data_IF_244429914678
#
_entry.id   IF_244429914678
#
_cell.length_a   1.000
_cell.length_b   1.000
_cell.length_c   1.000
_cell.angle_alpha   90.00
_cell.angle_beta   90.00
_cell.angle_gamma   90.00
#
_symmetry.space_group_name_H-M   'P 1'
#
loop_
_entity.id
_entity.type
_entity.pdbx_description
1 polymer ?
#
# COMPACT_ATOMS: atom_id res chain seq x y z
N UNK A 1 -20.57 -17.11 -10.01
CA UNK A 1 -19.19 -16.76 -11.14
C UNK A 1 -18.29 -17.02 -10.09
N UNK A 2 -17.12 -17.61 -10.36
CA UNK A 2 -15.48 -17.30 -9.48
C UNK A 2 -14.97 -16.46 -10.20
N UNK A 3 -13.80 -15.92 -10.07
CA UNK A 3 -13.25 -15.10 -10.67
C UNK A 3 -11.67 -15.91 -10.31
N UNK A 4 -10.93 -15.98 -10.87
CA UNK A 4 -9.96 -16.47 -10.34
C UNK A 4 -8.50 -16.05 -11.18
N UNK A 5 -6.96 -16.33 -11.00
CA UNK A 5 -5.99 -15.48 -12.03
C UNK A 5 -5.81 -14.16 -12.78
N UNK A 6 -6.60 -13.01 -11.64
CA UNK A 6 -6.58 -11.79 -12.42
C UNK A 6 -4.91 -11.47 -12.07
N UNK A 7 -4.44 -10.90 -13.56
CA UNK A 7 -3.20 -10.58 -13.90
C UNK A 7 -3.43 -9.08 -14.87
N UNK A 8 -2.27 -8.39 -14.91
CA UNK A 8 -2.13 -6.48 -15.14
C UNK A 8 -0.86 -7.02 -16.10
N UNK A 9 -0.54 -6.91 -17.24
CA UNK A 9 0.80 -7.05 -17.81
C UNK A 9 1.23 -5.60 -19.03
N UNK A 10 2.00 -5.01 -18.83
CA UNK A 10 2.02 -4.33 -20.00
C UNK A 10 2.36 -4.97 -21.27
N UNK A 11 1.80 -3.85 -22.72
CA UNK A 11 1.41 -4.80 -23.65
C UNK A 11 2.83 -4.34 -24.54
N UNK A 12 3.50 -5.03 -25.61
CA UNK A 12 4.52 -4.59 -26.71
C UNK A 12 4.79 -3.05 -27.14
N UNK A 13 3.15 -2.78 -27.37
CA UNK A 13 2.92 -1.74 -27.98
C UNK A 13 3.34 -0.31 -26.88
N UNK A 14 3.18 -0.74 -25.37
CA UNK A 14 3.61 0.76 -24.87
C UNK A 14 2.04 1.43 -24.54
N UNK A 15 2.50 2.61 -23.52
CA UNK A 15 1.52 3.38 -23.23
C UNK A 15 0.01 2.15 -22.94
N UNK A 16 -0.02 0.93 -22.62
CA UNK A 16 -1.25 -0.07 -22.79
C UNK A 16 -1.20 -1.02 -21.75
N UNK A 17 -2.22 -1.68 -20.84
CA UNK A 17 -1.74 -2.75 -20.26
C UNK A 17 -3.07 -3.47 -20.12
N UNK A 18 -2.65 -4.98 -20.23
CA UNK A 18 -3.25 -6.25 -20.73
C UNK A 18 -3.95 -6.16 -19.77
N UNK A 19 -5.04 -6.95 -18.66
CA UNK A 19 -5.62 -7.62 -18.16
C UNK A 19 -6.08 -8.34 -18.79
N UNK A 20 -6.00 -9.43 -17.43
CA UNK A 20 -6.62 -10.69 -17.87
C UNK A 20 -7.21 -11.76 -16.33
N UNK A 21 -8.44 -12.31 -16.91
CA UNK A 21 -8.67 -13.08 -15.75
C UNK A 21 -9.56 -14.67 -16.55
N UNK A 22 -9.88 -15.50 -15.53
CA UNK A 22 -10.60 -16.49 -15.55
C UNK A 22 -12.00 -16.23 -14.63
N UNK A 23 -12.67 -16.81 -15.51
CA UNK A 23 -14.09 -16.27 -15.27
C UNK A 23 -14.57 -18.37 -15.14
N UNK A 24 -15.04 -19.00 -14.31
CA UNK A 24 -15.94 -20.27 -13.83
C UNK A 24 -17.37 -19.68 -13.69
N UNK A 25 -18.29 -20.17 -14.46
CA UNK A 25 -19.51 -20.14 -14.62
C UNK A 25 -20.05 -20.64 -12.76
N UNK A 26 -20.85 -19.91 -12.39
CA UNK A 26 -21.50 -20.24 -11.14
C UNK A 26 -22.77 -20.73 -11.33
N UNK A 27 -23.32 -21.38 -9.83
CA UNK A 27 -25.00 -22.26 -10.20
C UNK A 27 -26.01 -20.72 -10.62
N UNK A 28 -25.47 -19.83 -9.90
CA UNK A 28 -26.60 -18.36 -10.54
C UNK A 28 -26.24 -17.82 -11.88
N UNK A 29 -25.54 -18.37 -12.52
CA UNK A 29 -25.14 -17.57 -14.00
C UNK A 29 -23.54 -16.78 -14.13
N UNK A 30 -23.49 -16.14 -14.97
CA UNK A 30 -22.34 -14.95 -15.03
C UNK A 30 -22.42 -13.92 -14.32
N UNK A 31 -21.67 -13.47 -13.25
CA UNK A 31 -21.77 -12.51 -12.38
C UNK A 31 -21.00 -11.19 -13.17
N UNK A 32 -21.33 -10.24 -13.10
CA UNK A 32 -21.06 -9.00 -13.30
C UNK A 32 -19.61 -8.72 -12.95
N UNK A 33 -18.53 -7.89 -13.04
CA UNK A 33 -17.66 -7.52 -13.19
C UNK A 33 -17.00 -6.20 -13.33
N UNK A 34 -16.84 -5.60 -12.35
CA UNK A 34 -16.42 -4.38 -12.44
C UNK A 34 -14.36 -4.17 -12.62
N UNK A 35 -13.81 -3.26 -12.89
CA UNK A 35 -12.21 -2.93 -12.65
C UNK A 35 -12.26 -1.74 -12.73
N UNK A 36 -11.29 -1.43 -11.64
CA UNK A 36 -11.01 -0.17 -11.43
C UNK A 36 -9.02 0.18 -11.33
N UNK A 37 -8.92 1.43 -11.46
CA UNK A 37 -7.50 1.81 -11.80
C UNK A 37 -6.98 2.80 -10.85
N UNK A 38 -5.82 2.86 -10.64
CA UNK A 38 -5.34 4.51 -9.58
C UNK A 38 -3.96 4.35 -9.64
N UNK A 39 -3.39 5.82 -9.61
CA UNK A 39 -1.99 5.64 -10.08
C UNK A 39 -0.83 5.57 -8.42
N UNK A 40 -1.80 5.63 -7.62
CA UNK A 40 -1.10 5.42 -6.43
C UNK A 40 -1.59 4.27 -5.13
N UNK A 41 -0.78 3.54 -4.77
CA UNK A 41 -1.31 2.71 -3.41
C UNK A 41 -2.22 2.92 -2.75
N UNK A 42 -1.60 3.81 -2.24
CA UNK A 42 -2.33 4.93 -1.31
C UNK A 42 -2.92 5.74 -1.51
N UNK A 43 -3.42 6.22 -2.33
CA UNK A 43 -4.70 7.10 -2.96
C UNK A 43 -5.86 6.72 -2.25
N UNK A 44 -6.61 7.46 -1.64
CA UNK A 44 -7.64 6.93 -1.08
C UNK A 44 -9.30 6.59 -1.87
N UNK A 45 -10.07 5.69 -1.67
CA UNK A 45 -11.00 4.94 -2.46
C UNK A 45 -12.07 5.41 -3.30
N UNK A 46 -11.92 7.15 -2.75
CA UNK A 46 -12.92 8.01 -3.71
C UNK A 46 -12.02 8.40 -5.30
N UNK A 47 -10.60 8.25 -5.71
CA UNK A 47 -9.73 8.01 -6.70
C UNK A 47 -9.55 7.06 -7.86
N UNK A 48 -9.94 5.79 -7.17
CA UNK A 48 -10.41 5.10 -8.51
C UNK A 48 -11.01 5.14 -9.39
N UNK A 49 -10.29 5.18 -11.00
CA UNK A 49 -11.07 5.64 -12.42
C UNK A 49 -11.53 3.91 -12.52
N UNK A 50 -12.65 4.10 -13.42
CA UNK A 50 -13.41 3.36 -14.00
C UNK A 50 -12.51 2.72 -15.15
N UNK A 51 -12.33 1.56 -15.29
CA UNK A 51 -11.62 1.04 -16.42
C UNK A 51 -12.74 0.32 -17.52
N UNK A 52 -13.45 -0.45 -16.77
CA UNK A 52 -14.35 -1.75 -17.08
C UNK A 52 -15.23 -2.18 -16.65
N UNK A 53 -16.82 -2.14 -16.61
CA UNK A 53 -17.68 -2.50 -16.42
C UNK A 53 -18.26 -3.84 -17.10
N UNK A 54 -18.72 -4.96 -17.01
CA UNK A 54 -19.28 -5.99 -17.50
C UNK A 54 -20.32 -5.76 -18.14
N UNK A 55 -21.60 -4.86 -17.08
CA UNK A 55 -23.23 -4.71 -17.14
C UNK A 55 -22.94 -3.15 -18.38
N UNK A 56 -22.02 -2.45 -18.12
CA UNK A 56 -22.06 -1.16 -18.96
C UNK A 56 -21.11 -1.39 -20.37
N UNK A 57 -20.98 -2.70 -21.04
CA UNK A 57 -20.28 -3.06 -21.96
C UNK A 57 -21.68 -3.40 -22.92
N UNK A 58 -20.94 -3.00 -24.75
CA UNK A 58 -20.03 -1.69 -24.51
C UNK A 58 -20.52 -0.54 -23.93
N UNK A 59 -19.54 0.45 -24.28
CA UNK A 59 -20.10 2.10 -23.18
C UNK A 59 -20.57 3.04 -24.51
N UNK A 60 -21.94 3.33 -23.50
CA UNK A 60 -22.38 4.31 -24.47
C UNK A 60 -21.43 5.31 -25.28
N UNK A 61 -22.12 5.39 -26.44
CA UNK A 61 -21.56 6.04 -27.65
C UNK A 61 -20.40 5.73 -28.26
N UNK A 62 -20.07 4.46 -27.61
CA UNK A 62 -18.78 3.86 -28.45
C UNK A 62 -19.36 2.63 -29.65
N UNK A 63 -18.27 2.85 -30.68
CA UNK A 63 -18.87 1.68 -31.66
C UNK A 63 -18.03 0.56 -31.45
N UNK A 64 -18.95 -0.66 -31.87
CA UNK A 64 -18.54 -2.01 -31.26
C UNK A 64 -18.49 -2.64 -32.87
N UNK A 65 -17.23 -3.44 -32.89
CA UNK A 65 -16.63 -4.17 -33.96
C UNK A 65 -16.40 -5.45 -33.17
N UNK A 66 -17.62 -6.44 -33.50
CA UNK A 66 -17.38 -7.99 -32.92
C UNK A 66 -16.45 -8.78 -34.37
N UNK A 67 -15.39 -9.89 -33.79
CA UNK A 67 -15.00 -10.59 -35.00
C UNK A 67 -14.41 -11.91 -34.52
N UNK A 68 -14.47 -13.06 -34.89
CA UNK A 68 -14.19 -14.33 -34.74
C UNK A 68 -12.40 -14.15 -34.81
N UNK A 69 -11.77 -14.19 -33.72
CA UNK A 69 -10.26 -14.53 -33.80
C UNK A 69 -9.92 -16.07 -34.30
N UNK A 70 -8.36 -16.08 -35.17
CA UNK A 70 -8.25 -17.46 -35.45
C UNK A 70 -7.99 -18.29 -34.01
N UNK A 71 -8.35 -19.75 -33.77
CA UNK A 71 -8.46 -20.55 -32.29
C UNK A 71 -9.80 -20.09 -31.28
N UNK A 72 -10.73 -19.24 -32.07
CA UNK A 72 -12.06 -19.33 -31.46
C UNK A 72 -12.52 -18.28 -30.11
N UNK A 73 -13.28 -18.06 -30.17
CA UNK A 73 -13.96 -17.38 -28.97
C UNK A 73 -14.68 -15.93 -29.92
N UNK A 74 -14.53 -15.06 -29.05
CA UNK A 74 -15.31 -13.33 -29.38
C UNK A 74 -14.07 -12.71 -28.99
N UNK A 75 -13.92 -11.51 -30.19
CA UNK A 75 -13.27 -10.31 -29.96
C UNK A 75 -14.09 -9.34 -30.09
N UNK A 76 -14.50 -8.37 -29.38
CA UNK A 76 -15.16 -6.98 -29.47
C UNK A 76 -14.34 -6.05 -29.21
N UNK A 77 -13.82 -4.76 -30.07
CA UNK A 77 -13.44 -3.56 -29.91
C UNK A 77 -14.34 -2.40 -29.84
N UNK A 78 -14.41 -1.58 -28.70
CA UNK A 78 -14.66 -0.41 -29.02
C UNK A 78 -13.88 0.92 -29.26
N UNK A 79 -14.45 1.48 -29.96
CA UNK A 79 -13.87 2.20 -30.75
C UNK A 79 -14.78 3.65 -29.99
N UNK A 80 -13.87 5.40 -29.82
CA UNK A 80 -14.47 6.59 -29.67
C UNK A 80 -13.38 7.28 -30.47
N UNK A 81 -13.75 8.31 -30.85
CA UNK A 81 -13.60 9.03 -32.08
C UNK A 81 -12.22 8.56 -32.70
N UNK A 82 -12.04 7.26 -33.22
CA UNK A 82 -11.66 6.47 -34.37
C UNK A 82 -10.26 5.96 -33.58
N UNK A 83 -10.63 5.95 -31.87
CA UNK A 83 -9.31 5.46 -31.55
C UNK A 83 -9.84 3.95 -30.85
N UNK A 84 -9.49 2.92 -30.89
CA UNK A 84 -9.54 1.84 -29.82
C UNK A 84 -9.42 2.10 -28.08
N UNK A 85 -10.44 2.25 -27.50
CA UNK A 85 -10.63 2.83 -26.13
C UNK A 85 -10.65 1.65 -25.22
N UNK A 86 -10.43 0.27 -25.88
CA UNK A 86 -11.24 -0.55 -25.29
C UNK A 86 -11.40 -2.33 -25.88
N UNK A 87 -10.77 -2.95 -25.69
CA UNK A 87 -10.99 -4.55 -26.74
C UNK A 87 -10.72 -5.31 -25.25
N UNK A 88 -11.93 -5.85 -25.55
CA UNK A 88 -12.29 -7.56 -24.57
C UNK A 88 -12.37 -8.80 -25.67
N UNK A 89 -11.63 -9.56 -24.93
CA UNK A 89 -11.20 -10.94 -26.33
C UNK A 89 -11.74 -11.99 -24.95
N UNK A 90 -13.18 -12.35 -25.37
CA UNK A 90 -13.52 -13.75 -24.30
C UNK A 90 -13.09 -15.29 -24.94
N UNK A 91 -12.32 -16.10 -24.30
CA UNK A 91 -11.76 -16.71 -24.88
C UNK A 91 -12.74 -18.77 -24.17
N UNK A 92 -12.65 -19.54 -24.50
CA UNK A 92 -13.48 -20.69 -23.89
C UNK A 92 -11.49 -21.48 -23.04
N UNK A 93 -11.68 -21.74 -21.45
CA UNK A 93 -10.70 -21.95 -21.13
C UNK A 93 -11.37 -23.57 -20.13
N UNK A 94 -10.96 -24.49 -20.34
CA UNK A 94 -11.78 -25.52 -20.21
C UNK A 94 -13.35 -25.58 -19.44
N UNK A 95 -13.82 -25.59 -18.36
CA UNK A 95 -15.02 -25.32 -18.18
C UNK A 95 -15.49 -23.88 -18.11
N UNK A 96 -14.84 -22.74 -18.10
CA UNK A 96 -15.27 -21.25 -18.41
C UNK A 96 -14.43 -20.54 -19.07
N UNK A 97 -14.23 -19.25 -18.74
CA UNK A 97 -14.02 -18.23 -19.75
C UNK A 97 -12.75 -17.63 -19.48
N UNK A 98 -11.71 -16.75 -20.26
CA UNK A 98 -10.88 -16.22 -20.22
C UNK A 98 -10.73 -14.93 -20.84
N UNK A 99 -11.10 -14.27 -20.30
CA UNK A 99 -11.49 -12.61 -20.29
C UNK A 99 -10.00 -12.19 -20.68
N UNK A 100 -9.88 -11.27 -21.44
CA UNK A 100 -8.50 -10.22 -21.78
C UNK A 100 -9.16 -8.86 -22.36
N UNK A 101 -8.24 -7.44 -21.28
CA UNK A 101 -9.05 -6.53 -21.58
C UNK A 101 -7.82 -5.67 -21.91
N UNK A 102 -7.89 -4.44 -22.91
CA UNK A 102 -6.53 -3.83 -23.16
C UNK A 102 -7.05 -2.32 -22.52
N UNK A 103 -6.55 -1.62 -21.61
CA UNK A 103 -6.39 -0.32 -21.14
C UNK A 103 -5.48 0.50 -21.77
N UNK A 104 -6.00 1.73 -22.36
CA UNK A 104 -5.36 2.65 -22.91
C UNK A 104 -5.69 4.07 -22.25
N UNK A 105 -6.09 4.04 -21.10
CA UNK A 105 -6.89 5.07 -20.41
C UNK A 105 -8.08 5.82 -21.05
N UNK A 106 -8.63 5.61 -21.82
CA UNK A 106 -9.72 6.17 -22.51
C UNK A 106 -9.28 7.17 -23.31
N UNK A 107 -7.99 7.68 -23.89
CA UNK A 107 -7.15 8.51 -24.83
C UNK A 107 -6.13 7.86 -25.61
N UNK A 108 -6.39 8.44 -27.00
CA UNK A 108 -4.75 8.14 -27.82
C UNK A 108 -3.72 8.70 -27.15
N UNK A 109 -3.49 9.82 -26.38
CA UNK A 109 -2.36 9.24 -25.79
C UNK A 109 -2.05 8.17 -24.70
N UNK A 110 -2.75 7.51 -24.35
CA UNK A 110 -2.93 5.99 -23.51
C UNK A 110 -2.15 6.27 -22.23
N UNK A 111 -1.58 5.38 -21.25
CA UNK A 111 -1.00 5.18 -19.93
C UNK A 111 0.21 5.96 -20.31
N UNK A 112 0.62 6.61 -19.30
CA UNK A 112 1.80 7.35 -18.35
C UNK A 112 3.18 6.45 -18.16
N UNK A 113 3.76 6.11 -19.69
CA UNK A 113 5.34 5.14 -19.30
C UNK A 113 5.81 5.72 -18.02
N UNK A 114 6.28 3.93 -17.62
CA UNK A 114 7.02 4.72 -16.09
C UNK A 114 6.62 4.91 -14.88
N UNK A 115 4.99 4.81 -14.77
CA UNK A 115 4.14 5.13 -14.32
C UNK A 115 3.54 3.37 -13.24
N UNK A 116 4.05 2.89 -12.23
CA UNK A 116 2.95 2.00 -11.54
C UNK A 116 1.53 2.07 -11.73
N UNK A 117 0.50 1.50 -12.47
CA UNK A 117 -0.79 1.10 -12.44
C UNK A 117 -1.20 -0.12 -11.73
N UNK A 118 -2.12 0.40 -10.40
CA UNK A 118 -2.62 -0.64 -9.63
C UNK A 118 -3.91 -0.86 -10.06
N UNK A 119 -4.31 -1.90 -10.40
CA UNK A 119 -5.47 -2.43 -10.70
C UNK A 119 -6.33 -3.41 -9.85
N UNK A 120 -7.74 -3.79 -9.40
CA UNK A 120 -8.50 -3.98 -8.56
C UNK A 120 -9.99 -4.76 -9.41
N UNK A 121 -9.84 -5.85 -9.59
CA UNK A 121 -11.16 -6.75 -9.97
C UNK A 121 -12.40 -7.02 -8.94
N UNK A 122 -13.60 -6.74 -8.81
CA UNK A 122 -14.39 -6.93 -8.10
C UNK A 122 -15.62 -7.52 -8.76
N UNK A 123 -16.05 -8.82 -7.94
CA UNK A 123 -17.32 -9.41 -8.38
C UNK A 123 -18.25 -8.28 -8.05
N UNK A 124 -19.42 -8.41 -8.85
CA UNK A 124 -20.54 -7.69 -8.33
C UNK A 124 -21.78 -8.32 -8.58
N UNK A 125 -22.42 -8.38 -7.53
CA UNK A 125 -23.82 -9.53 -7.30
C UNK A 125 -25.07 -9.12 -8.00
N UNK A 126 -25.88 -10.55 -8.66
CA UNK A 126 -26.49 -9.71 -9.54
C UNK A 126 -27.19 -9.10 -8.50
N UNK A 127 -28.14 -7.82 -8.94
CA UNK A 127 -29.07 -7.41 -8.58
C UNK A 127 -28.43 -5.47 -8.26
N UNK A 128 -27.25 -5.25 -8.10
CA UNK A 128 -26.54 -4.37 -8.29
C UNK A 128 -26.09 -3.20 -9.26
N UNK A 129 -27.01 -2.78 -9.59
CA UNK A 129 -27.36 -1.72 -10.73
C UNK A 129 -26.54 -0.72 -10.54
N UNK A 130 -26.47 0.47 -11.43
CA UNK A 130 -25.84 1.51 -11.30
C UNK A 130 -26.49 2.90 -10.16
N UNK A 131 -27.60 2.85 -10.07
CA UNK A 131 -29.20 3.28 -9.66
C UNK A 131 -29.11 2.69 -7.99
N UNK A 132 -28.51 2.38 -7.67
CA UNK A 132 -28.45 2.03 -6.35
C UNK A 132 -28.25 3.39 -5.03
N UNK A 133 -29.27 4.13 -5.55
CA UNK A 133 -29.22 4.87 -4.45
C UNK A 133 -30.18 4.16 -2.97
N UNK A 134 -30.13 5.14 -2.20
CA UNK A 134 -30.48 4.62 -0.30
C UNK A 134 -32.12 4.76 -0.68
N UNK A 135 -32.81 3.71 -0.46
CA UNK A 135 -34.32 3.63 -0.23
C UNK A 135 -35.16 4.55 0.74
N UNK A 136 -35.38 5.98 0.15
CA UNK A 136 -36.04 7.06 0.69
C UNK A 136 -37.51 6.72 0.88
N UNK A 137 -37.55 6.20 1.79
CA UNK A 137 -39.30 5.46 1.40
C UNK A 137 -39.77 6.14 3.18
N UNK A 138 -40.81 7.05 3.35
CA UNK A 138 -41.07 7.07 4.93
C UNK A 138 -42.02 6.04 5.09
N UNK A 139 -42.46 5.51 6.54
CA UNK A 139 -43.33 4.96 7.53
C UNK A 139 -43.74 4.01 6.77
N UNK A 140 -43.13 2.76 7.89
CA UNK A 140 -43.48 1.39 7.53
C UNK A 140 -42.53 0.00 8.52
N UNK A 141 -43.21 0.69 10.06
CA UNK A 141 -42.63 -0.60 10.74
C UNK A 141 -43.82 -1.32 11.41
N UNK A 142 -44.08 -2.53 11.77
CA UNK A 142 -43.19 -3.50 11.67
C UNK A 142 -43.83 -5.02 11.53
N UNK A 143 -42.83 -6.15 11.20
CA UNK A 143 -42.87 -7.53 11.17
C UNK A 143 -41.95 -8.44 10.52
N UNK A 144 -41.13 -8.97 10.81
CA UNK A 144 -40.36 -10.08 9.90
C UNK A 144 -39.15 -10.13 10.69
N UNK A 145 -38.39 -10.60 11.83
CA UNK A 145 -36.49 -10.83 11.49
C UNK A 145 -36.24 -11.41 10.64
N UNK A 146 -35.04 -11.01 10.13
CA UNK A 146 -34.15 -12.59 9.19
C UNK A 146 -32.87 -12.71 10.41
N UNK A 147 -32.57 -13.87 9.71
CA UNK A 147 -31.25 -13.75 10.15
C UNK A 147 -29.91 -13.30 9.39
N UNK A 148 -29.25 -12.64 10.18
CA UNK A 148 -28.22 -12.30 9.91
C UNK A 148 -27.41 -11.10 10.67
N UNK A 149 -25.89 -11.43 10.95
CA UNK A 149 -24.80 -11.08 11.33
C UNK A 149 -25.06 -9.32 11.78
N UNK A 150 -24.53 -8.85 12.62
CA UNK A 150 -24.63 -7.35 12.65
C UNK A 150 -24.27 -5.92 11.74
N UNK A 151 -23.62 -6.93 10.80
CA UNK A 151 -23.05 -5.92 9.57
C UNK A 151 -23.83 -6.80 8.19
N UNK A 152 -25.12 -6.30 7.98
CA UNK A 152 -25.83 -6.47 6.92
C UNK A 152 -25.42 -6.08 5.57
N UNK A 153 -24.49 -5.70 5.33
CA UNK A 153 -24.08 -5.23 4.21
C UNK A 153 -23.22 -7.21 3.01
N UNK A 154 -24.46 -6.84 2.32
CA UNK A 154 -23.36 -7.57 1.06
C UNK A 154 -22.37 -8.33 1.26
N UNK A 155 -21.79 -9.43 1.49
CA UNK A 155 -20.69 -10.03 1.09
C UNK A 155 -20.38 -9.92 -0.30
N UNK A 156 -19.18 -8.50 -0.34
CA UNK A 156 -18.95 -8.11 -1.65
C UNK A 156 -17.94 -9.38 -1.86
N UNK A 157 -17.56 -9.91 -3.34
CA UNK A 157 -16.78 -11.16 -3.25
C UNK A 157 -15.08 -10.70 -3.34
N UNK A 158 -14.55 -11.58 -3.62
CA UNK A 158 -12.74 -11.69 -2.93
C UNK A 158 -12.59 -10.76 -4.09
N UNK A 159 -11.69 -9.46 -3.16
CA UNK A 159 -11.09 -8.51 -4.24
C UNK A 159 -9.59 -9.04 -4.91
N UNK A 160 -9.81 -9.09 -5.81
CA UNK A 160 -8.53 -9.48 -7.04
C UNK A 160 -7.71 -8.18 -7.28
N UNK A 161 -6.57 -8.24 -7.05
CA UNK A 161 -5.44 -7.08 -7.53
C UNK A 161 -4.31 -7.53 -8.45
N UNK A 162 -4.31 -6.36 -8.88
CA UNK A 162 -3.17 -6.74 -10.22
C UNK A 162 -2.43 -5.15 -10.17
N UNK A 163 -0.60 -5.51 -10.95
CA UNK A 163 -0.20 -3.83 -10.93
C UNK A 163 0.88 -4.55 -12.26
N UNK A 164 0.51 -3.22 -13.08
CA UNK A 164 1.67 -3.13 -14.23
C UNK A 164 1.94 -1.62 -14.57
N UNK A 165 3.08 -1.74 -15.31
CA UNK A 165 4.04 0.02 -15.33
C UNK A 165 4.39 -0.08 -17.13
N UNK A 166 3.15 0.59 -18.10
CA UNK A 166 3.15 0.29 -19.06
C UNK A 166 4.62 1.09 -19.65
N UNK A 167 5.07 0.63 -20.49
CA UNK A 167 6.25 1.12 -21.17
C UNK A 167 5.90 1.95 -22.00
N UNK A 168 6.92 2.75 -23.18
CA UNK A 168 7.04 3.83 -23.63
C UNK A 168 7.52 3.82 -24.88
N UNK A 169 6.57 4.66 -25.79
CA UNK A 169 6.93 4.76 -27.43
C UNK A 169 8.25 5.69 -27.75
N UNK A 170 9.57 4.70 -28.17
CA UNK A 170 10.73 5.04 -28.28
C UNK A 170 10.95 5.41 -29.88
N UNK A 171 10.05 4.76 -30.99
CA UNK A 171 10.00 4.51 -32.11
C UNK A 171 11.33 3.78 -32.69
N UNK A 172 11.91 3.14 -32.01
CA UNK A 172 12.83 2.30 -32.45
C UNK A 172 12.32 1.21 -33.87
N UNK A 173 11.44 0.79 -34.62
CA UNK A 173 10.75 0.74 -35.51
C UNK A 173 10.87 1.59 -36.20
N UNK A 174 11.08 2.75 -36.51
CA UNK A 174 11.15 3.93 -37.36
C UNK A 174 12.90 4.32 -37.36
N UNK A 175 13.69 3.87 -36.48
CA UNK A 175 15.01 4.23 -36.21
C UNK A 175 15.77 3.19 -37.50
N UNK A 176 14.80 1.75 -37.15
CA UNK A 176 15.46 0.74 -37.88
C UNK A 176 15.33 0.75 -38.88
N UNK A 177 14.52 1.34 -39.59
CA UNK A 177 13.76 1.31 -41.41
C UNK A 177 14.34 2.91 -41.81
N UNK A 178 14.70 3.96 -40.95
CA UNK A 178 15.01 5.15 -41.56
C UNK A 178 16.85 4.35 -41.65
N UNK A 179 17.73 3.71 -41.24
CA UNK A 179 19.08 3.15 -40.99
C UNK A 179 18.87 2.21 -41.90
N UNK A 180 17.95 2.10 -42.55
CA UNK A 180 17.84 1.01 -44.04
C UNK A 180 18.54 2.10 -45.44
N UNK A 181 19.78 1.74 -46.13
CA UNK A 181 19.72 2.11 -47.47
C UNK A 181 18.55 2.42 -48.11
N UNK A 182 18.70 3.44 -48.61
CA UNK A 182 17.27 4.26 -49.64
C UNK A 182 16.65 3.19 -50.31
N UNK A 183 17.83 2.54 -51.09
CA UNK A 183 17.03 1.48 -52.33
C UNK A 183 16.09 0.98 -51.88
N UNK A 184 16.36 0.27 -50.75
CA UNK A 184 15.06 -0.82 -49.66
C UNK A 184 13.91 0.22 -49.23
N UNK A 185 13.84 0.91 -48.65
CA UNK A 185 12.79 2.74 -48.25
C UNK A 185 11.85 2.84 -49.58
N UNK A 186 12.71 2.74 -51.14
CA UNK A 186 12.17 2.87 -52.14
C UNK A 186 11.16 1.84 -52.87
N UNK A 187 11.72 0.81 -52.64
CA UNK A 187 11.08 -0.47 -53.03
C UNK A 187 9.95 -1.07 -52.03
N UNK A 188 9.41 -0.44 -50.75
CA UNK A 188 8.72 -0.76 -49.80
C UNK A 188 7.00 -0.21 -50.05
N UNK A 189 6.57 -0.57 -51.13
CA UNK A 189 5.55 0.37 -52.01
C UNK A 189 4.77 -0.98 -51.42
N UNK A 190 4.47 -2.37 -50.66
CA UNK A 190 3.52 -3.27 -50.81
C UNK A 190 2.70 -2.80 -48.99
N UNK A 191 1.52 -2.53 -49.77
CA UNK A 191 0.50 -2.63 -48.51
C UNK A 191 0.33 -3.66 -47.85
N UNK A 192 -0.61 -2.81 -46.36
CA UNK A 192 -0.98 -4.22 -45.56
C UNK A 192 -2.55 -4.39 -45.85
N UNK A 193 -2.97 -5.79 -46.21
CA UNK A 193 -4.13 -5.94 -45.73
C UNK A 193 -4.90 -5.02 -44.82
N UNK A 194 -5.93 -4.50 -44.33
CA UNK A 194 -6.74 -3.63 -43.82
C UNK A 194 -6.46 -4.37 -42.15
N UNK A 195 -6.14 -3.47 -41.50
CA UNK A 195 -5.85 -3.56 -40.05
C UNK A 195 -5.64 -5.20 -39.36
N UNK A 196 -4.82 -5.91 -39.87
CA UNK A 196 -4.41 -7.39 -39.14
C UNK A 196 -3.61 -7.02 -38.40
N UNK A 197 -3.96 -6.07 -37.20
CA UNK A 197 -2.72 -6.37 -35.44
C UNK A 197 -3.07 -4.89 -34.68
N UNK A 198 -2.87 -5.31 -33.39
CA UNK A 198 -2.71 -4.84 -32.41
C UNK A 198 -1.74 -3.49 -32.03
N UNK A 199 -1.06 -3.35 -32.91
CA UNK A 199 0.34 -2.52 -33.05
C UNK A 199 0.01 -1.17 -34.08
N UNK A 200 -0.10 0.05 -33.77
CA UNK A 200 -0.64 0.85 -34.10
C UNK A 200 0.41 1.82 -35.28
N UNK A 201 1.47 1.14 -34.74
CA UNK A 201 3.22 1.34 -36.14
C UNK A 201 2.93 0.60 -37.28
N UNK A 202 2.10 -0.51 -37.27
CA UNK A 202 2.07 -1.81 -38.03
C UNK A 202 0.80 -1.21 -39.03
N UNK A 203 0.53 0.16 -39.21
CA UNK A 203 -0.48 0.90 -40.04
C UNK A 203 -0.59 0.35 -41.64
N UNK A 204 -1.53 -0.12 -42.44
CA UNK A 204 -1.56 -0.24 -43.37
C UNK A 204 -1.40 0.09 -44.49
N UNK A 205 -0.84 1.58 -44.01
CA UNK A 205 -0.30 2.54 -44.80
C UNK A 205 1.11 2.63 -45.23
N UNK A 206 1.95 1.54 -44.01
CA UNK A 206 3.32 1.61 -44.19
C UNK A 206 3.42 0.41 -45.23
N UNK A 207 4.62 0.13 -45.71
CA UNK A 207 5.18 -0.97 -46.15
C UNK A 207 5.40 -2.10 -45.69
N UNK A 208 5.61 -3.29 -46.54
CA UNK A 208 5.82 -4.27 -45.57
C UNK A 208 6.47 -4.79 -45.01
N UNK A 209 8.13 -3.99 -45.55
CA UNK A 209 9.15 -4.05 -44.46
C UNK A 209 9.02 -3.34 -43.50
N UNK A 210 8.69 -2.08 -43.40
CA UNK A 210 8.76 -1.23 -42.48
C UNK A 210 7.75 -2.02 -41.27
N UNK A 211 6.44 -2.63 -41.54
CA UNK A 211 5.49 -3.15 -40.89
C UNK A 211 6.04 -4.15 -40.21
N UNK A 212 6.92 -5.00 -40.68
CA UNK A 212 8.13 -6.20 -40.39
C UNK A 212 8.92 -5.57 -38.94
N UNK A 213 9.53 -4.58 -39.75
CA UNK A 213 10.55 -3.84 -38.83
C UNK A 213 10.15 -3.08 -37.15
N UNK A 214 8.60 -2.93 -37.73
CA UNK A 214 7.90 -2.23 -36.10
C UNK A 214 7.34 -3.36 -35.36
N UNK A 215 7.53 -4.34 -36.17
CA UNK A 215 7.42 -5.46 -34.39
C UNK A 215 8.44 -5.69 -33.50
N UNK A 216 9.59 -5.67 -34.20
CA UNK A 216 10.78 -5.48 -33.76
C UNK A 216 11.59 -4.28 -32.71
N UNK A 217 10.45 -3.18 -33.15
CA UNK A 217 10.79 -1.74 -32.80
C UNK A 217 10.19 -1.98 -31.70
N UNK A 218 8.76 -2.58 -31.68
CA UNK A 218 7.88 -2.52 -30.86
C UNK A 218 8.84 -3.42 -29.05
N UNK A 219 9.66 -4.63 -29.62
CA UNK A 219 10.23 -5.19 -29.07
C UNK A 219 11.28 -4.75 -28.03
N UNK A 220 12.37 -3.67 -28.92
CA UNK A 220 13.00 -3.26 -28.68
C UNK A 220 12.89 -1.30 -27.72
N UNK A 221 11.08 -0.79 -28.20
CA UNK A 221 10.65 -0.10 -27.57
C UNK A 221 10.54 -0.61 -25.79
N UNK A 222 10.08 -1.76 -25.50
CA UNK A 222 9.76 -2.56 -24.63
C UNK A 222 10.84 -3.02 -23.67
N UNK A 223 11.93 -3.21 -24.26
CA UNK A 223 13.34 -3.88 -23.63
C UNK A 223 13.45 -2.30 -23.08
N UNK A 224 14.00 -1.38 -23.72
CA UNK A 224 14.63 0.07 -23.18
C UNK A 224 13.38 1.17 -22.53
N UNK A 225 12.53 0.53 -22.67
CA UNK A 225 11.34 1.08 -21.45
C UNK A 225 11.24 0.25 -20.07
N UNK A 226 11.81 -1.32 -19.90
CA UNK A 226 11.91 -1.65 -19.02
C UNK A 226 13.45 -1.80 -18.57
N UNK A 227 14.60 -1.35 -19.53
CA UNK A 227 15.88 -0.67 -19.08
C UNK A 227 16.08 0.41 -18.72
N UNK A 228 15.17 2.01 -18.69
CA UNK A 228 15.05 2.96 -18.15
C UNK A 228 13.99 2.69 -16.84
N UNK A 229 13.01 1.99 -16.94
CA UNK A 229 11.91 1.86 -15.79
C UNK A 229 12.96 1.04 -14.41
N UNK A 230 14.23 0.36 -14.62
CA UNK A 230 15.35 -0.68 -13.80
C UNK A 230 16.25 1.06 -13.31
N UNK A 231 16.29 1.89 -13.90
CA UNK A 231 16.60 3.27 -12.60
C UNK A 231 15.84 3.41 -11.82
N UNK A 232 14.20 3.40 -12.14
CA UNK A 232 13.43 4.25 -11.58
C UNK A 232 13.00 3.29 -10.34
N UNK A 233 13.53 1.73 -9.87
CA UNK A 233 13.48 1.10 -8.77
C UNK A 233 14.14 1.30 -7.54
N UNK A 234 14.99 2.45 -7.92
CA UNK A 234 15.63 2.96 -6.34
C UNK A 234 14.43 3.86 -5.52
N UNK A 235 13.70 4.51 -6.30
CA UNK A 235 12.15 5.58 -5.51
C UNK A 235 11.19 4.92 -5.42
N UNK A 236 11.25 4.85 -3.73
CA UNK A 236 10.58 3.87 -2.84
C UNK A 236 9.17 4.17 -3.11
N UNK A 237 9.14 5.43 -3.46
CA UNK A 237 7.39 6.23 -3.91
C UNK A 237 6.85 5.41 -4.68
N UNK A 238 7.45 5.44 -6.12
CA UNK A 238 6.83 5.16 -7.06
C UNK A 238 7.09 3.28 -7.66
N UNK A 239 7.95 2.96 -7.20
CA UNK A 239 8.29 1.07 -7.67
C UNK A 239 7.46 0.60 -7.00
N UNK A 240 7.21 -0.81 -7.36
CA UNK A 240 6.08 -1.65 -7.28
C UNK A 240 6.58 -1.98 -5.57
N UNK A 241 5.02 -2.13 -5.06
CA UNK A 241 5.43 -2.67 -3.71
C UNK A 241 5.61 -3.95 -3.20
N UNK A 242 5.82 -4.65 -4.44
CA UNK A 242 6.52 -6.51 -4.42
C UNK A 242 7.78 -6.01 -4.00
N UNK A 243 8.63 -5.32 -4.20
CA UNK A 243 9.74 -4.95 -4.70
C UNK A 243 10.72 -4.01 -3.28
N UNK A 244 9.29 -3.28 -2.44
CA UNK A 244 9.89 -2.80 -1.32
C UNK A 244 10.49 -3.81 0.17
N UNK A 245 9.90 -5.12 0.06
CA UNK A 245 10.87 -6.01 1.52
C UNK A 245 12.27 -6.02 0.65
N UNK A 246 12.58 -6.00 -1.14
CA UNK A 246 13.86 -5.79 -0.93
C UNK A 246 14.62 -4.35 -1.06
N UNK A 247 14.22 -3.62 -1.45
CA UNK A 247 15.29 -2.10 -1.41
C UNK A 247 14.87 -2.14 -0.11
N UNK A 248 14.00 -2.99 1.21
CA UNK A 248 14.62 -2.49 2.52
C UNK A 248 15.12 -3.43 2.76
N UNK A 249 15.86 -5.23 2.22
CA UNK A 249 16.82 -5.66 2.75
C UNK A 249 18.26 -5.37 2.40
N UNK A 250 18.28 -4.52 1.32
CA UNK A 250 19.71 -3.58 0.80
C UNK A 250 19.57 -2.65 1.71
N UNK A 251 18.71 -1.91 2.67
CA UNK A 251 19.75 -0.98 3.94
C UNK A 251 19.30 -1.61 5.24
N UNK A 252 19.31 -3.14 5.32
CA UNK A 252 18.94 -3.71 6.28
C UNK A 252 17.79 -3.87 7.12
N UNK A 253 17.02 -3.06 6.50
CA UNK A 253 14.99 -2.97 7.61
C UNK A 253 14.46 -3.95 6.81
N UNK A 254 13.76 -4.65 8.14
CA UNK A 254 13.11 -5.52 7.57
C UNK A 254 11.57 -4.63 7.46
N UNK A 255 10.59 -4.31 6.78
CA UNK A 255 9.06 -3.70 6.50
C UNK A 255 8.03 -4.26 7.14
N UNK A 256 7.26 -3.52 7.62
CA UNK A 256 5.84 -4.35 8.35
C UNK A 256 4.87 -5.31 7.47
N UNK A 257 5.53 -6.27 7.63
CA UNK A 257 4.13 -6.97 6.71
C UNK A 257 2.92 -6.89 6.84
N UNK A 258 2.49 -7.06 7.74
CA UNK A 258 0.80 -6.67 8.53
C UNK A 258 0.28 -5.63 8.19
N UNK A 259 1.36 -4.12 7.56
CA UNK A 259 1.11 -2.71 7.98
C UNK A 259 0.69 -1.86 6.25
N UNK A 260 -0.28 -1.62 5.76
CA UNK A 260 -0.70 -1.00 4.47
C UNK A 260 0.91 -0.52 4.01
N UNK A 261 0.60 -0.77 2.57
CA UNK A 261 1.33 -0.42 1.72
C UNK A 261 2.20 1.23 2.20
N UNK A 262 1.56 2.41 2.23
CA UNK A 262 2.10 3.40 2.83
C UNK A 262 2.86 3.75 3.72
N UNK A 263 2.31 2.87 4.68
CA UNK A 263 3.36 2.72 5.76
C UNK A 263 4.54 1.84 5.58
N UNK A 264 4.70 1.28 4.81
CA UNK A 264 5.64 0.40 4.31
C UNK A 264 6.81 1.35 3.61
N UNK A 265 5.92 1.95 2.46
CA UNK A 265 7.20 2.81 1.94
C UNK A 265 7.73 4.00 2.57
N UNK A 266 6.62 4.66 3.88
CA UNK A 266 7.61 5.83 4.59
C UNK A 266 8.55 5.05 5.60
N UNK A 267 8.21 4.15 6.08
CA UNK A 267 9.42 3.08 6.63
C UNK A 267 10.73 2.66 6.25
N UNK A 268 10.84 2.18 4.59
CA UNK A 268 11.78 1.93 4.19
C UNK A 268 12.32 2.95 3.78
N UNK A 269 11.70 4.67 3.21
CA UNK A 269 12.28 6.20 2.85
C UNK A 269 12.88 6.54 4.20
N UNK A 270 12.07 6.41 5.37
CA UNK A 270 12.98 7.17 6.39
C UNK A 270 13.59 6.17 7.67
N UNK A 271 14.31 4.92 7.14
CA UNK A 271 14.86 3.85 7.47
C UNK A 271 16.04 4.42 8.33
N UNK A 272 16.71 5.38 7.44
CA UNK A 272 18.51 5.99 7.55
C UNK A 272 18.16 7.02 9.22
N UNK A 273 16.96 7.84 8.87
CA UNK A 273 16.39 8.33 10.40
C UNK A 273 16.05 7.85 11.43
N UNK A 274 15.30 6.57 11.27
CA UNK A 274 15.15 5.45 12.50
C UNK A 274 16.22 4.98 13.08
N UNK A 275 17.20 4.55 12.34
CA UNK A 275 18.40 3.77 12.85
C UNK A 275 19.68 5.13 13.53
N UNK A 276 18.98 6.38 13.78
CA UNK A 276 20.11 7.20 14.24
C UNK A 276 19.69 7.91 15.43
N UNK A 277 17.85 7.40 15.37
CA UNK A 277 17.56 7.63 16.90
C UNK A 277 17.42 6.29 17.92
N UNK A 278 17.66 5.00 17.20
CA UNK A 278 17.22 3.83 18.12
C UNK A 278 18.34 3.73 19.20
N UNK A 279 17.96 3.47 20.08
CA UNK A 279 18.61 3.59 21.13
C UNK A 279 18.11 4.67 22.33
N UNK A 280 17.60 6.32 21.82
CA UNK A 280 16.66 7.06 22.14
C UNK A 280 15.59 6.64 23.04
N UNK A 281 15.20 7.41 23.98
CA UNK A 281 13.67 7.47 24.65
C UNK A 281 12.78 7.59 23.30
N UNK A 282 12.56 8.79 22.36
CA UNK A 282 11.99 9.27 21.51
C UNK A 282 12.05 8.07 20.33
N UNK A 283 13.27 6.90 20.15
CA UNK A 283 13.13 6.05 19.32
C UNK A 283 12.76 4.81 19.96
N UNK A 284 12.89 4.61 20.91
CA UNK A 284 12.11 3.27 21.87
C UNK A 284 10.49 4.06 21.48
N UNK A 285 9.91 5.28 21.80
CA UNK A 285 8.58 5.77 21.58
C UNK A 285 7.86 5.02 20.23
N UNK A 286 9.33 5.52 19.14
CA UNK A 286 8.30 5.44 17.90
C UNK A 286 8.67 3.92 17.69
N UNK A 287 9.82 2.92 17.68
CA UNK A 287 9.52 1.83 17.77
C UNK A 287 8.46 0.90 18.16
N UNK A 288 8.11 1.32 19.61
CA UNK A 288 6.84 0.31 20.05
C UNK A 288 5.70 0.57 19.25
N UNK A 289 5.82 1.92 18.80
CA UNK A 289 3.90 2.47 17.76
C UNK A 289 4.61 1.97 16.65
N UNK A 290 5.75 1.41 16.21
CA UNK A 290 5.50 0.33 15.06
C UNK A 290 5.05 -1.01 14.95
N UNK A 291 5.97 -1.19 16.13
CA UNK A 291 5.68 -2.89 16.56
C UNK A 291 4.52 -3.10 17.01
N UNK A 292 3.60 -2.13 17.36
CA UNK A 292 2.31 -2.78 17.65
C UNK A 292 1.28 -1.46 17.29
N UNK A 293 1.61 -0.71 17.21
CA UNK A 293 0.71 0.39 16.83
C UNK A 293 0.03 1.23 18.44
N UNK A 294 0.88 0.68 19.32
CA UNK A 294 0.22 1.44 20.57
C UNK A 294 1.07 2.55 20.96
N UNK A 295 0.52 4.20 21.51
CA UNK A 295 1.44 4.86 22.10
C UNK A 295 1.79 4.33 23.33
N UNK A 296 3.13 4.78 23.45
CA UNK A 296 3.90 4.48 24.60
C UNK A 296 4.68 5.66 25.31
N UNK A 297 4.44 4.98 26.55
CA UNK A 297 5.92 6.35 27.16
C UNK A 297 7.09 5.36 27.65
N UNK A 298 7.91 6.10 28.02
CA UNK A 298 8.73 5.40 28.40
C UNK A 298 9.93 6.11 29.73
N UNK A 299 10.07 5.17 31.27
CA UNK A 299 11.10 6.05 31.81
C UNK A 299 12.02 5.06 31.98
N UNK A 300 13.28 5.96 31.84
CA UNK A 300 14.81 5.50 32.09
C UNK A 300 14.86 5.25 33.18
N UNK A 301 15.41 4.20 34.11
CA UNK A 301 15.59 4.09 35.38
C UNK A 301 17.22 4.39 35.87
N UNK A 302 16.82 5.44 36.75
CA UNK A 302 18.29 5.71 37.30
C UNK A 302 19.14 5.46 38.71
N UNK A 303 20.30 5.48 39.34
CA UNK A 303 21.46 4.59 39.90
C UNK A 303 21.19 5.70 41.06
N UNK A 304 20.79 4.13 42.18
CA UNK A 304 21.89 4.83 43.52
C UNK A 304 20.64 5.25 44.38
N UNK A 305 19.89 4.33 45.27
CA UNK A 305 19.67 4.26 46.57
C UNK A 305 20.54 3.65 47.45
N UNK A 306 20.27 2.28 46.87
CA UNK A 306 20.84 0.94 48.07
C UNK A 306 22.36 1.15 48.20
N UNK A 307 22.69 2.01 47.34
CA UNK A 307 24.45 2.23 47.29
C UNK A 307 24.98 3.33 47.81
N UNK A 308 24.12 4.58 47.71
CA UNK A 308 24.71 5.81 48.56
C UNK A 308 24.06 6.40 50.01
N UNK A 309 22.79 5.16 49.96
CA UNK A 309 21.95 5.56 51.24
C UNK A 309 21.10 7.23 51.19
N UNK A 310 20.74 7.51 50.05
CA UNK A 310 20.51 9.13 49.69
C UNK A 310 19.31 8.91 49.45
N UNK A 311 17.76 9.39 49.57
CA UNK A 311 16.53 8.99 48.70
C UNK A 311 16.42 10.31 48.14
N UNK A 312 17.44 11.20 48.36
CA UNK A 312 17.27 12.65 47.75
C UNK A 312 15.83 13.45 48.69
N UNK A 313 15.89 15.04 48.51
CA UNK A 313 14.81 15.60 48.59
C UNK A 313 13.01 15.54 47.27
N UNK A 314 11.63 15.61 48.00
CA UNK A 314 11.21 16.16 47.27
C UNK A 314 10.61 17.76 46.02
N UNK A 315 11.82 18.74 46.42
CA UNK A 315 11.87 19.61 46.43
C UNK A 315 11.98 20.68 45.28
N UNK A 316 13.30 20.60 44.89
CA UNK A 316 13.79 21.15 43.78
C UNK A 316 13.84 20.32 42.41
N UNK A 317 13.68 20.89 41.24
CA UNK A 317 13.70 20.20 39.84
C UNK A 317 15.27 19.69 39.42
N UNK A 318 16.53 20.01 40.34
CA UNK A 318 17.51 19.92 39.81
C UNK A 318 19.13 19.83 40.52
N UNK A 319 18.94 20.03 41.78
CA UNK A 319 19.69 19.90 42.93
C UNK A 319 20.44 18.51 42.57
N UNK A 320 21.16 18.22 41.77
CA UNK A 320 22.72 16.78 41.66
C UNK A 320 22.46 15.99 42.06
N UNK A 321 22.02 14.76 41.46
CA UNK A 321 22.41 13.04 41.35
C UNK A 321 21.75 12.28 42.76
N UNK A 322 20.41 12.90 43.03
CA UNK A 322 19.90 11.99 44.00
C UNK A 322 18.14 11.73 43.66
N UNK A 323 18.27 10.83 42.59
CA UNK A 323 16.83 10.65 41.97
C UNK A 323 16.29 10.35 40.34
N UNK A 324 15.15 9.34 40.89
CA UNK A 324 14.77 8.82 39.33
C UNK A 324 14.03 9.79 38.36
N UNK A 325 14.77 10.56 37.82
CA UNK A 325 13.66 11.33 36.88
C UNK A 325 13.30 10.92 35.54
N UNK A 326 12.12 11.27 35.60
CA UNK A 326 11.29 11.25 34.23
C UNK A 326 11.24 13.06 33.90
N UNK A 327 12.34 13.11 32.63
CA UNK A 327 12.55 14.23 32.77
C UNK A 327 11.94 14.49 31.11
N UNK A 328 10.70 15.97 31.55
CA UNK A 328 9.90 16.59 30.13
C UNK A 328 10.52 17.67 29.67
N UNK A 329 10.86 18.21 28.45
CA UNK A 329 11.78 19.18 28.15
C UNK A 329 11.02 19.73 27.68
N UNK A 330 9.36 19.80 27.75
CA UNK A 330 8.70 20.76 27.48
C UNK A 330 7.82 21.67 28.71
N UNK A 331 7.87 21.13 29.84
CA UNK A 331 8.39 21.72 30.73
C UNK A 331 9.41 23.63 31.18
N UNK A 332 8.32 24.91 31.38
CA UNK A 332 9.22 25.78 31.86
C UNK A 332 9.85 26.16 33.10
N UNK A 333 8.80 25.51 34.15
CA UNK A 333 8.44 25.14 35.49
C UNK A 333 9.78 24.60 35.89
N UNK A 334 10.38 23.67 35.62
CA UNK A 334 10.62 22.45 35.60
C UNK A 334 12.53 22.62 34.93
N UNK A 335 12.21 23.93 33.84
CA UNK A 335 13.73 24.30 33.27
C UNK A 335 14.35 25.67 34.36
N UNK A 336 13.05 25.84 34.93
CA UNK A 336 13.08 27.21 35.95
C UNK A 336 14.18 26.99 36.93
N UNK A 337 13.60 25.78 38.00
CA UNK A 337 14.32 24.86 39.04
C UNK A 337 15.32 24.11 39.06
N UNK A 338 16.27 24.36 38.00
CA UNK A 338 17.53 23.69 37.82
C UNK A 338 18.58 24.59 38.34
N UNK A 339 19.71 23.97 38.87
CA UNK A 339 20.14 24.62 40.09
C UNK A 339 19.64 24.85 41.64
N UNK A 340 19.06 24.38 42.12
CA UNK A 340 19.07 24.69 43.21
C UNK A 340 19.05 23.51 44.47
N UNK A 341 18.73 23.20 45.59
CA UNK A 341 19.23 22.59 46.61
C UNK A 341 18.10 20.73 47.15
N UNK A 342 17.12 20.94 46.59
CA UNK A 342 16.39 20.10 47.28
C UNK A 342 15.75 18.90 46.26
N UNK A 343 16.24 18.53 45.65
CA UNK A 343 16.19 17.42 44.03
C UNK A 343 15.99 15.53 45.04
N UNK A 344 15.07 15.25 43.95
CA UNK A 344 14.21 13.81 43.92
C UNK A 344 13.85 13.08 42.46
N UNK A 345 13.26 12.13 42.00
CA UNK A 345 12.04 11.54 41.46
C UNK A 345 12.02 10.25 41.96
N UNK A 346 11.02 9.92 40.67
CA UNK A 346 9.95 8.50 40.99
C UNK A 346 10.48 7.16 40.32
N UNK A 347 10.08 6.55 41.18
CA UNK A 347 10.25 4.36 40.88
C UNK A 347 9.41 3.99 39.73
N UNK A 348 9.32 3.09 39.28
CA UNK A 348 8.22 1.94 38.71
C UNK A 348 9.42 0.82 38.90
N UNK A 349 8.55 -0.61 38.27
CA UNK A 349 8.63 -1.74 39.01
C UNK A 349 9.13 -2.75 38.07
N UNK A 350 10.24 -3.66 37.99
CA UNK A 350 10.71 -4.44 37.31
C UNK A 350 11.71 -5.32 38.90
N UNK A 351 10.90 -6.56 37.81
CA UNK A 351 11.45 -7.61 38.90
C UNK A 351 12.50 -8.82 38.99
N UNK A 352 13.47 -8.51 38.34
CA UNK A 352 14.45 -9.61 38.55
C UNK A 352 14.52 -10.70 37.51
N UNK A 353 15.32 -11.72 38.04
CA UNK A 353 15.25 -13.19 37.69
C UNK A 353 14.74 -14.24 38.02
N UNK A 354 13.75 -14.13 39.02
CA UNK A 354 12.50 -15.24 39.07
C UNK A 354 11.15 -14.14 39.33
N UNK A 355 10.05 -15.42 39.71
CA UNK A 355 9.18 -14.12 39.75
C UNK A 355 8.48 -13.62 40.80
N UNK A 356 9.61 -13.19 41.56
CA UNK A 356 9.24 -12.37 43.03
C UNK A 356 10.42 -11.01 43.36
N UNK A 357 11.43 -10.87 42.45
CA UNK A 357 12.38 -9.70 42.69
C UNK A 357 11.83 -8.74 42.42
N UNK A 358 12.77 -7.34 43.05
CA UNK A 358 11.83 -5.75 42.48
C UNK A 358 12.38 -4.80 41.97
N UNK A 359 13.72 -4.95 41.52
CA UNK A 359 14.90 -4.22 40.62
C UNK A 359 15.93 -4.51 40.02
N UNK A 360 16.03 -3.71 38.76
CA UNK A 360 16.99 -4.34 37.94
C UNK A 360 17.51 -3.02 37.28
N UNK A 361 18.78 -3.67 37.41
CA UNK A 361 20.01 -2.24 36.59
C UNK A 361 19.79 -1.91 35.25
N UNK A 362 19.02 -3.26 34.53
CA UNK A 362 19.38 -3.19 32.95
C UNK A 362 18.33 -3.28 32.51
N UNK A 363 17.56 -2.74 33.05
CA UNK A 363 15.54 -2.13 32.71
C UNK A 363 15.15 -0.89 32.26
N UNK A 364 14.06 -1.23 31.04
CA UNK A 364 13.24 0.30 30.49
C UNK A 364 12.58 0.28 30.64
N UNK A 365 11.25 0.62 31.46
CA UNK A 365 9.67 0.48 32.05
C UNK A 365 9.37 1.38 30.14
N UNK A 366 8.19 0.20 29.57
CA UNK A 366 7.42 0.76 28.63
C UNK A 366 6.09 0.71 28.94
N UNK A 367 5.60 1.68 28.92
CA UNK A 367 3.90 1.82 29.51
C UNK A 367 3.24 2.27 28.10
N UNK A 368 2.20 1.28 27.99
CA UNK A 368 1.44 1.11 26.60
C UNK A 368 -0.29 1.10 27.23
N UNK A 369 -1.04 1.68 26.61
CA UNK A 369 -2.73 1.73 26.70
C UNK A 369 -2.81 0.91 25.29
N UNK A 370 -3.21 -0.11 25.72
CA UNK A 370 -3.99 -1.30 24.16
C UNK A 370 -5.66 -1.03 24.04
N UNK A 371 -5.95 -0.81 22.94
CA UNK A 371 -7.38 -0.95 22.73
C UNK A 371 -7.89 -1.68 22.11
N UNK A 372 -6.96 -3.20 21.96
CA UNK A 372 -7.40 -4.56 21.42
C UNK A 372 -7.21 -5.41 22.78
N UNK A 373 -8.39 -6.24 21.94
CA UNK A 373 -8.35 -7.53 23.27
C UNK A 373 -7.32 -8.11 23.51
N UNK A 374 -7.86 -9.11 25.49
CA UNK A 374 -6.71 -9.73 25.61
C UNK A 374 -5.56 -10.54 25.30
N UNK A 375 -6.05 -11.40 24.10
CA UNK A 375 -5.19 -12.15 23.32
C UNK A 375 -4.01 -11.22 22.33
N UNK A 376 -4.62 -10.37 21.75
CA UNK A 376 -4.05 -9.34 20.86
C UNK A 376 -3.03 -8.78 21.72
N UNK A 377 -3.36 -8.35 22.52
CA UNK A 377 -2.20 -7.86 23.68
C UNK A 377 -1.10 -8.60 24.33
N UNK A 378 -1.22 -9.84 24.57
CA UNK A 378 -0.60 -10.50 24.79
C UNK A 378 0.07 -11.12 23.56
N UNK A 379 -0.47 -10.93 22.48
CA UNK A 379 0.42 -11.27 20.88
C UNK A 379 1.55 -9.76 20.89
N UNK A 380 1.01 -8.82 20.81
CA UNK A 380 1.81 -7.69 20.47
C UNK A 380 2.80 -7.20 21.36
N UNK A 381 2.68 -8.00 22.86
CA UNK A 381 3.86 -7.67 23.92
C UNK A 381 5.02 -8.65 23.62
N UNK A 382 4.59 -10.11 23.56
CA UNK A 382 5.44 -11.24 22.75
C UNK A 382 5.79 -10.32 21.28
N UNK A 383 5.54 -9.65 20.24
CA UNK A 383 6.05 -9.28 19.20
C UNK A 383 7.43 -7.90 19.41
N UNK A 384 6.68 -7.29 20.56
CA UNK A 384 7.25 -6.27 21.24
C UNK A 384 8.78 -6.54 22.15
N UNK A 385 8.24 -7.70 22.91
CA UNK A 385 9.67 -7.98 23.74
C UNK A 385 10.61 -8.80 22.81
N UNK A 386 10.42 -9.49 21.76
CA UNK A 386 11.18 -10.31 20.73
C UNK A 386 11.95 -9.52 20.04
N UNK A 387 11.13 -8.47 19.48
CA UNK A 387 11.97 -7.05 18.79
C UNK A 387 12.97 -6.10 19.48
N UNK A 388 12.96 -6.23 20.47
CA UNK A 388 13.41 -5.54 21.41
C UNK A 388 15.11 -5.14 21.53
N UNK A 389 15.31 -6.04 21.26
CA UNK A 389 17.22 -6.08 20.83
C UNK A 389 17.61 -5.28 19.21
N UNK A 390 16.43 -5.14 18.33
CA UNK A 390 16.03 -4.00 17.58
C UNK A 390 16.77 -2.63 17.62
N UNK A 391 15.82 -2.50 19.14
CA UNK A 391 15.78 -1.11 19.48
C UNK A 391 16.21 -0.47 20.62
N UNK A 392 16.53 -1.54 21.72
CA UNK A 392 17.35 -0.83 23.12
C UNK A 392 18.59 -1.67 22.98
N UNK A 393 19.76 -0.60 22.93
CA UNK A 393 20.86 -1.66 23.80
C UNK A 393 20.98 -2.84 24.49
N UNK A 394 21.73 -4.11 23.80
CA UNK A 394 21.82 -4.95 24.51
C UNK A 394 21.77 -5.36 26.07
N UNK A 395 22.68 -4.39 26.56
CA UNK A 395 22.24 -3.84 28.37
C UNK A 395 21.40 -3.55 28.76
N UNK A 396 20.14 -3.42 28.17
CA UNK A 396 18.97 -3.32 28.18
C UNK A 396 17.78 -3.93 27.91
N UNK A 397 16.88 -4.48 28.92
CA UNK A 397 16.06 -5.62 29.19
C UNK A 397 14.68 -4.29 29.24
N UNK A 398 13.33 -4.63 28.14
CA UNK A 398 12.39 -4.16 27.88
C UNK A 398 11.41 -4.71 28.99
N UNK A 399 11.04 -3.71 29.75
CA UNK A 399 9.54 -3.73 30.77
C UNK A 399 8.35 -3.46 30.75
N UNK A 400 7.75 -4.66 29.58
CA UNK A 400 6.16 -3.79 29.42
C UNK A 400 5.07 -3.88 30.32
N UNK A 401 4.71 -2.69 30.83
CA UNK A 401 3.63 -2.23 31.61
C UNK A 401 2.50 -1.51 30.67
N UNK A 402 1.21 -2.90 30.92
CA UNK A 402 -0.24 -2.88 30.04
C UNK A 402 -1.00 -1.42 31.43
N UNK A 403 -1.34 -0.16 30.71
CA UNK A 403 -1.93 0.68 31.61
C UNK A 403 -3.54 0.60 30.99
N UNK A 404 -4.62 1.13 31.64
CA UNK A 404 -5.83 1.13 31.04
C UNK A 404 -5.81 2.93 30.68
N UNK A 405 -7.10 3.11 29.87
CA UNK A 405 -7.02 4.78 29.20
C UNK A 405 -7.50 5.69 30.60
N UNK A 406 -8.05 5.04 31.38
CA UNK A 406 -8.63 5.93 32.97
C UNK A 406 -6.89 6.21 33.90
N UNK A 407 -6.04 5.16 33.61
CA UNK A 407 -4.82 5.22 34.43
C UNK A 407 -4.16 6.57 33.68
N UNK A 408 -4.30 6.04 32.58
CA UNK A 408 -3.79 7.07 31.56
C UNK A 408 -4.08 8.60 31.55
N UNK A 409 -5.32 8.56 31.90
CA UNK A 409 -6.24 10.34 32.12
C UNK A 409 -6.12 10.74 33.18
N UNK A 410 -5.93 10.04 34.13
CA UNK A 410 -5.29 10.30 35.92
C UNK A 410 -3.89 10.85 35.79
N UNK A 411 -3.30 10.48 34.87
CA UNK A 411 -1.74 10.87 34.75
C UNK A 411 -1.27 11.74 34.24
N UNK A 412 -2.28 12.36 32.67
CA UNK A 412 -2.25 13.24 31.96
C UNK A 412 -3.24 14.65 33.15
N UNK A 413 -4.21 14.31 33.12
CA UNK A 413 -5.09 15.12 34.28
C UNK A 413 -3.60 15.68 35.08
N UNK A 414 -3.41 15.03 36.26
CA UNK A 414 -2.25 14.80 37.27
C UNK A 414 -0.93 15.70 36.73
N UNK A 415 -1.06 15.97 35.19
CA UNK A 415 -0.15 17.07 34.66
C UNK A 415 -0.06 18.25 34.62
N UNK A 416 -1.76 18.30 34.25
CA UNK A 416 -2.38 20.04 34.42
C UNK A 416 -1.88 20.43 32.23
N UNK A 417 -1.79 19.36 31.51
CA UNK A 417 -1.96 19.49 30.33
C UNK A 417 -3.46 19.34 29.73
N UNK A 418 -4.11 20.43 29.37
CA UNK A 418 -5.03 20.49 28.50
C UNK A 418 -4.67 20.12 27.26
N UNK A 419 -5.66 18.83 26.56
CA UNK A 419 -5.42 18.81 25.32
C UNK A 419 -5.76 19.01 23.80
N UNK A 420 -5.41 20.37 23.64
CA UNK A 420 -5.86 21.55 22.82
C UNK A 420 -4.73 21.22 21.96
N UNK A 421 -4.24 19.96 21.27
CA UNK A 421 -3.03 20.04 20.25
C UNK A 421 -3.47 19.15 19.14
N UNK A 422 -4.40 18.53 19.24
CA UNK A 422 -4.76 17.96 18.10
C UNK A 422 -5.39 18.49 16.69
N UNK A 423 -5.49 19.84 16.56
CA UNK A 423 -5.97 20.31 15.48
C UNK A 423 -4.43 20.57 14.54
N UNK A 424 -3.20 20.58 14.57
CA UNK A 424 -2.31 21.02 13.87
C UNK A 424 -1.16 19.61 13.20
N UNK A 425 -1.91 18.64 13.03
CA UNK A 425 -1.96 17.30 11.80
C UNK A 425 -3.11 16.86 11.03
N UNK A 426 -3.18 17.67 9.59
CA UNK A 426 -4.48 17.08 8.35
C UNK A 426 -3.50 17.05 7.39
#
# INVERSE_FOLDING_TARGET
MTVENFTARADLVGRRVVLSWEARPGAAGDAAVRVRRKERDFEPEGRWSLVYDSTAFPPPGAAVTETEPPGGGTVESCERDGVEVLRRVRRRHGDGWRVEILDVAGSAAGLRPGTAYYYELVAVPPGDGPDGGPPGGPDGEPDGQPPGGPDGRPQAGPVLRAVATPTGLHRSGALLYDALPEIYRRHDVVRGPEQIGAIPESTPGNGQLRRFLDVFGAALDHLRSRADQLRGLQDVDTADHRLLPHLAALIAWEPSADRGVAVRRHEVKHAAVLYRITGTTAGCVLWVRRLTGWDARIKEFWRNVLVTNDPGDPGDPGGGFHGSRTLDTSDPRVMAGIGRFEDTASYTYDTGTGPDSRYAHNAVGIFVVPGETTEEVLRLRGRLLSGASRFLPMNLRPVVVIETEAERRAAVDALGVSGATDEVVQ
#
